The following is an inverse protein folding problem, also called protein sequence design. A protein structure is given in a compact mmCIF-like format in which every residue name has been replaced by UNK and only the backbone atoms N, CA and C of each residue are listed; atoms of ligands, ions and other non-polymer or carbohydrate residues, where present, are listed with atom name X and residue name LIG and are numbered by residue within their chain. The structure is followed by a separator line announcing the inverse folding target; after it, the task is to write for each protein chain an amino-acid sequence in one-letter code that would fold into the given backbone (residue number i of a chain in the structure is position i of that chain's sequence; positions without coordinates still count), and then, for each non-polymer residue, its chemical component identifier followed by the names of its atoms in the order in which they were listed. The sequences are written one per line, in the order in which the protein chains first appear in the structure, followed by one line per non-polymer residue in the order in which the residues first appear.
data_IF_361053150967
#
_entry.id   IF_361053150967
#
_cell.length_a   1.000
_cell.length_b   1.000
_cell.length_c   1.000
_cell.angle_alpha   90.00
_cell.angle_beta   90.00
_cell.angle_gamma   90.00
#
_symmetry.space_group_name_H-M   'P 1'
#
loop_
_entity.id
_entity.type
_entity.pdbx_description
1 polymer ?
#
# COMPACT_ATOMS: atom_id res chain seq x y z
N UNK A 1 34.26 -47.31 25.64
CA UNK A 1 33.24 -47.92 26.65
C UNK A 1 32.34 -47.00 27.47
N UNK A 2 31.32 -47.33 27.44
CA UNK A 2 29.96 -46.52 27.92
C UNK A 2 28.93 -46.41 26.76
N UNK A 3 28.36 -47.01 26.42
CA UNK A 3 26.86 -47.84 25.62
C UNK A 3 25.52 -47.62 26.93
N UNK A 4 24.98 -46.97 26.60
CA UNK A 4 23.82 -46.70 26.95
C UNK A 4 22.52 -46.61 25.67
N UNK A 5 21.30 -47.45 26.16
CA UNK A 5 20.19 -47.65 25.26
C UNK A 5 19.36 -46.78 25.24
N UNK A 6 18.40 -46.78 24.43
CA UNK A 6 17.17 -45.96 24.06
C UNK A 6 15.91 -46.56 24.86
N UNK A 7 14.94 -45.87 25.46
CA UNK A 7 13.70 -45.99 26.22
C UNK A 7 12.93 -46.04 25.31
N UNK A 8 11.79 -46.84 24.79
CA UNK A 8 10.55 -47.24 24.37
C UNK A 8 9.72 -46.85 25.29
N UNK A 9 8.94 -46.02 25.02
CA UNK A 9 7.27 -46.09 26.14
C UNK A 9 6.19 -46.07 25.18
N UNK A 10 5.76 -47.59 25.12
CA UNK A 10 4.55 -47.48 24.66
C UNK A 10 3.32 -47.94 25.67
N UNK A 11 2.28 -46.75 25.50
CA UNK A 11 1.17 -47.15 26.24
C UNK A 11 0.00 -46.49 25.49
N UNK A 12 -0.95 -47.54 25.00
CA UNK A 12 -2.54 -47.21 24.21
C UNK A 12 -3.31 -46.51 25.63
N UNK A 13 -4.25 -45.94 25.02
CA UNK A 13 -5.43 -46.08 25.51
C UNK A 13 -6.80 -46.27 24.21
N UNK A 14 -7.64 -46.77 24.79
CA UNK A 14 -8.68 -47.34 24.06
C UNK A 14 -9.86 -46.11 24.68
N UNK A 15 -10.70 -45.79 23.41
CA UNK A 15 -12.06 -46.07 23.46
C UNK A 15 -12.85 -44.97 23.90
N UNK A 16 -13.76 -44.38 23.31
CA UNK A 16 -14.69 -43.47 24.24
C UNK A 16 -15.62 -42.99 23.39
N UNK A 17 -16.34 -43.44 22.55
CA UNK A 17 -17.33 -43.46 21.92
C UNK A 17 -18.82 -42.50 21.83
N UNK A 18 -18.96 -40.89 22.38
CA UNK A 18 -20.06 -40.26 23.09
C UNK A 18 -20.76 -39.65 21.56
N UNK A 19 -21.93 -39.99 21.70
CA UNK A 19 -22.78 -39.96 20.93
C UNK A 19 -23.25 -38.44 20.80
N UNK A 20 -23.34 -37.70 19.34
CA UNK A 20 -23.59 -36.15 19.52
C UNK A 20 -25.23 -36.10 18.93
N UNK A 21 -25.42 -35.61 20.25
CA UNK A 21 -27.17 -35.02 20.55
C UNK A 21 -27.10 -33.75 19.66
N UNK A 22 -27.77 -33.93 18.35
CA UNK A 22 -28.27 -33.06 17.17
C UNK A 22 -29.58 -32.38 17.69
N UNK A 23 -29.35 -31.08 18.12
CA UNK A 23 -30.83 -30.34 18.76
C UNK A 23 -31.91 -30.32 17.08
N UNK A 24 -33.26 -30.63 17.01
CA UNK A 24 -34.37 -30.26 16.28
C UNK A 24 -34.62 -29.00 15.88
N UNK A 25 -34.52 -28.89 14.76
CA UNK A 25 -34.79 -27.22 14.20
C UNK A 25 -36.60 -27.78 14.17
N UNK A 26 -37.38 -26.65 14.99
CA UNK A 26 -38.56 -26.66 14.89
C UNK A 26 -38.50 -25.21 13.30
N UNK A 27 -39.44 -25.73 12.90
CA UNK A 27 -40.28 -25.08 11.57
C UNK A 27 -41.11 -24.44 12.27
N UNK A 28 -41.30 -22.83 12.32
CA UNK A 28 -42.37 -22.02 12.36
C UNK A 28 -42.87 -21.76 11.44
N UNK A 29 -44.48 -22.37 12.07
CA UNK A 29 -45.77 -22.08 11.62
C UNK A 29 -46.17 -20.96 10.32
N UNK A 30 -46.54 -21.38 9.54
CA UNK A 30 -47.24 -20.70 8.27
C UNK A 30 -47.97 -19.93 8.10
N UNK A 31 -48.76 -19.01 9.20
CA UNK A 31 -49.85 -18.23 8.94
C UNK A 31 -49.60 -16.95 7.79
N UNK A 32 -50.62 -17.54 6.88
CA UNK A 32 -50.88 -16.79 6.10
C UNK A 32 -51.41 -15.26 6.10
N UNK A 33 -50.67 -14.28 6.06
CA UNK A 33 -51.58 -13.22 6.38
C UNK A 33 -51.86 -12.36 5.17
N UNK A 34 -53.27 -12.31 5.10
CA UNK A 34 -54.16 -11.99 3.78
C UNK A 34 -53.26 -10.59 3.38
N UNK A 35 -53.21 -10.86 1.94
CA UNK A 35 -52.14 -9.74 1.08
C UNK A 35 -53.21 -8.70 0.72
N UNK A 36 -53.55 -7.13 1.12
CA UNK A 36 -54.23 -6.46 1.04
C UNK A 36 -54.15 -6.11 -0.51
N UNK A 37 -54.77 -5.59 -1.36
CA UNK A 37 -54.58 -5.74 -3.35
C UNK A 37 -53.99 -4.74 -3.31
N UNK A 38 -53.01 -3.97 -4.01
CA UNK A 38 -52.34 -2.86 -4.77
C UNK A 38 -53.05 -2.63 -5.55
N UNK A 39 -52.95 -1.49 -5.61
CA UNK A 39 -53.61 -0.75 -6.65
C UNK A 39 -52.90 -0.46 -8.26
N UNK A 40 -53.61 -0.83 -8.83
CA UNK A 40 -53.04 -1.17 -10.45
C UNK A 40 -52.73 0.43 -11.24
N UNK A 41 -51.73 0.58 -11.35
CA UNK A 41 -51.38 1.51 -11.98
C UNK A 41 -51.72 1.52 -13.48
N UNK A 42 -53.15 2.69 -13.42
CA UNK A 42 -53.39 2.77 -15.03
C UNK A 42 -52.76 3.09 -15.80
N UNK A 43 -52.67 2.02 -16.96
CA UNK A 43 -51.39 2.23 -18.57
C UNK A 43 -52.03 3.90 -18.81
N UNK A 44 -53.11 4.55 -18.66
CA UNK A 44 -53.39 5.72 -19.63
C UNK A 44 -52.92 7.28 -18.59
N UNK A 45 -52.31 6.20 -17.50
CA UNK A 45 -51.57 7.73 -16.65
C UNK A 45 -50.42 7.52 -16.47
N UNK A 46 -49.47 6.33 -17.26
CA UNK A 46 -48.43 6.45 -17.41
C UNK A 46 -47.77 7.06 -18.79
N UNK A 47 -48.91 6.94 -19.66
CA UNK A 47 -48.57 7.86 -20.65
C UNK A 47 -48.50 8.82 -20.78
N UNK A 48 -49.55 9.56 -19.74
CA UNK A 48 -49.73 11.22 -19.93
C UNK A 48 -48.08 11.81 -19.26
N UNK A 49 -47.56 10.92 -18.59
CA UNK A 49 -46.24 11.55 -17.91
C UNK A 49 -45.27 11.41 -18.42
N UNK A 50 -45.00 10.65 -19.35
CA UNK A 50 -44.03 10.58 -20.64
C UNK A 50 -43.74 11.30 -21.71
N UNK A 51 -44.70 12.31 -21.81
CA UNK A 51 -44.81 13.44 -23.04
C UNK A 51 -44.14 15.32 -22.32
N UNK A 52 -43.48 14.56 -20.85
CA UNK A 52 -42.72 15.96 -21.07
C UNK A 52 -41.53 15.46 -20.80
N UNK A 53 -40.72 14.68 -21.10
CA UNK A 53 -38.98 15.10 -20.71
C UNK A 53 -38.65 15.79 -22.09
N UNK A 54 -38.66 17.05 -21.77
CA UNK A 54 -38.34 17.92 -22.42
C UNK A 54 -36.68 17.54 -22.29
N UNK A 55 -36.24 17.53 -23.32
CA UNK A 55 -34.63 17.32 -23.47
C UNK A 55 -33.88 18.99 -22.91
N UNK A 56 -33.47 18.64 -21.76
CA UNK A 56 -32.42 19.81 -21.29
C UNK A 56 -31.12 18.83 -21.66
N UNK A 57 -30.61 19.18 -22.68
CA UNK A 57 -29.28 18.95 -23.12
C UNK A 57 -28.45 19.70 -22.32
N UNK A 58 -28.23 19.01 -20.98
CA UNK A 58 -26.72 19.22 -20.80
C UNK A 58 -25.89 19.20 -20.93
N UNK A 59 -25.25 20.39 -21.78
CA UNK A 59 -24.34 20.55 -22.63
C UNK A 59 -23.39 20.62 -20.63
N UNK A 60 -22.73 19.35 -20.89
CA UNK A 60 -21.57 19.10 -20.06
C UNK A 60 -20.48 20.22 -20.27
N UNK A 61 -19.98 21.17 -19.40
CA UNK A 61 -19.29 22.41 -19.82
C UNK A 61 -18.17 21.72 -20.37
N UNK A 62 -17.58 21.95 -21.86
CA UNK A 62 -16.41 21.45 -22.09
C UNK A 62 -15.37 21.52 -21.15
N UNK A 63 -14.72 21.85 -20.52
CA UNK A 63 -14.18 22.15 -18.95
C UNK A 63 -14.21 20.60 -18.97
N UNK A 64 -15.02 19.84 -18.61
CA UNK A 64 -15.42 18.62 -17.53
C UNK A 64 -14.70 17.97 -18.16
N UNK A 65 -15.34 17.71 -19.68
CA UNK A 65 -14.98 16.46 -20.91
C UNK A 65 -13.59 16.25 -20.87
N UNK A 66 -12.48 17.90 -20.63
CA UNK A 66 -11.46 18.15 -21.30
C UNK A 66 -10.69 17.68 -20.06
N UNK A 67 -11.07 17.85 -18.31
CA UNK A 67 -10.29 17.22 -17.18
C UNK A 67 -10.75 15.66 -17.57
N UNK A 68 -11.42 14.89 -18.11
CA UNK A 68 -11.40 13.42 -18.18
C UNK A 68 -10.55 13.36 -19.48
N UNK A 69 -10.35 13.65 -20.23
CA UNK A 69 -9.09 13.61 -21.35
C UNK A 69 -7.67 14.02 -21.09
N UNK A 70 -7.67 14.90 -20.41
CA UNK A 70 -5.79 15.13 -19.95
C UNK A 70 -5.45 13.93 -20.01
N UNK A 71 -4.14 14.04 -20.33
CA UNK A 71 -2.83 13.23 -20.44
C UNK A 71 -2.76 13.11 -18.85
N UNK A 72 -2.52 11.85 -18.30
CA UNK A 72 -2.02 12.19 -16.79
C UNK A 72 -0.51 12.37 -16.86
N UNK A 73 -0.11 13.47 -16.10
CA UNK A 73 1.78 13.80 -16.10
C UNK A 73 2.36 12.87 -15.80
N UNK A 74 3.41 12.71 -16.95
CA UNK A 74 4.19 11.41 -16.52
C UNK A 74 4.75 11.55 -14.82
N UNK A 75 5.13 10.63 -14.20
CA UNK A 75 5.93 10.62 -12.62
C UNK A 75 7.34 9.44 -13.69
N UNK A 76 8.47 11.20 -12.95
CA UNK A 76 9.76 10.18 -12.96
C UNK A 76 10.86 10.17 -11.30
N UNK A 77 11.32 9.31 -11.61
CA UNK A 77 12.09 9.41 -10.46
C UNK A 77 13.47 9.68 -10.53
N UNK A 78 14.59 10.37 -10.09
CA UNK A 78 15.88 10.19 -10.26
C UNK A 78 16.62 10.05 -8.99
N UNK A 79 17.26 8.78 -9.01
CA UNK A 79 17.59 8.17 -7.28
C UNK A 79 19.05 7.85 -7.28
N UNK A 80 20.19 7.91 -6.31
CA UNK A 80 21.36 7.83 -6.13
C UNK A 80 21.33 6.99 -4.62
N UNK A 81 21.71 5.78 -5.27
CA UNK A 81 21.96 5.35 -3.80
C UNK A 81 23.61 5.49 -3.26
N UNK A 82 23.51 6.24 -1.84
CA UNK A 82 24.39 6.26 -1.18
C UNK A 82 25.78 5.02 -0.66
N UNK A 83 24.98 3.80 -0.90
CA UNK A 83 25.78 2.67 -0.39
C UNK A 83 26.55 2.36 -1.50
N UNK A 84 25.93 1.84 -2.77
CA UNK A 84 26.94 1.38 -3.79
C UNK A 84 26.84 2.44 -5.70
N UNK A 85 26.49 3.40 -4.99
CA UNK A 85 26.83 4.74 -6.19
C UNK A 85 26.09 4.39 -7.10
N UNK A 86 25.42 3.56 -7.62
CA UNK A 86 24.29 3.48 -8.73
C UNK A 86 23.31 4.52 -8.54
N UNK A 87 23.34 4.77 -9.75
CA UNK A 87 22.33 5.82 -10.03
C UNK A 87 21.14 5.49 -10.88
N UNK A 88 19.85 5.95 -11.39
CA UNK A 88 18.81 6.07 -11.38
C UNK A 88 18.11 7.07 -12.14
N UNK A 89 17.75 6.75 -13.49
CA UNK A 89 16.51 8.27 -13.74
C UNK A 89 15.53 7.59 -15.02
N UNK A 90 14.42 7.74 -14.43
CA UNK A 90 13.21 6.93 -15.12
C UNK A 90 11.92 7.23 -14.90
N UNK A 91 11.25 7.39 -16.11
CA UNK A 91 10.03 7.15 -15.99
C UNK A 91 9.03 5.97 -15.71
N UNK A 92 8.54 5.94 -14.21
CA UNK A 92 8.02 5.07 -13.88
C UNK A 92 6.30 5.06 -14.18
N UNK A 93 5.66 5.66 -14.42
CA UNK A 93 4.24 6.06 -15.06
C UNK A 93 4.13 7.04 -15.83
N UNK A 94 3.61 6.74 -16.62
CA UNK A 94 2.62 7.58 -18.22
C UNK A 94 1.80 6.80 -19.11
N UNK A 95 1.07 7.77 -19.60
CA UNK A 95 -0.21 7.43 -19.44
C UNK A 95 -1.54 6.71 -19.31
N UNK A 96 -1.14 7.02 -17.95
CA UNK A 96 -2.41 6.55 -17.07
C UNK A 96 -1.87 5.20 -16.22
N UNK A 97 -0.83 4.79 -16.75
CA UNK A 97 -0.12 3.31 -16.23
C UNK A 97 1.09 3.11 -15.94
N UNK A 98 1.29 2.47 -14.79
CA UNK A 98 2.49 2.25 -14.33
C UNK A 98 3.64 1.31 -15.55
N UNK A 99 4.97 1.39 -15.61
CA UNK A 99 5.58 0.93 -16.49
C UNK A 99 6.30 -0.14 -15.87
N UNK A 100 5.91 -1.51 -16.43
CA UNK A 100 6.24 -2.99 -15.14
C UNK A 100 8.51 -2.87 -15.46
N UNK A 101 8.54 -2.50 -16.10
CA UNK A 101 9.91 -2.21 -16.87
C UNK A 101 10.65 -1.35 -15.65
N UNK A 102 10.11 -0.38 -15.70
CA UNK A 102 10.45 0.83 -14.97
C UNK A 102 10.26 0.38 -13.69
N UNK A 103 9.78 -0.22 -13.16
CA UNK A 103 9.18 -0.48 -11.70
C UNK A 103 10.37 -1.57 -11.29
N UNK A 104 10.58 -2.80 -12.15
CA UNK A 104 11.60 -3.72 -11.98
C UNK A 104 13.17 -3.16 -11.53
N UNK A 105 13.27 -2.01 -12.40
CA UNK A 105 14.93 -1.36 -12.53
C UNK A 105 14.43 -0.41 -10.54
N UNK A 106 13.52 0.13 -10.64
CA UNK A 106 13.27 1.06 -9.13
C UNK A 106 13.53 -0.39 -8.33
N UNK A 107 12.58 -1.18 -8.10
CA UNK A 107 13.31 -2.48 -7.17
C UNK A 107 14.46 -2.81 -7.16
N UNK A 108 15.22 -3.15 -8.25
CA UNK A 108 16.84 -3.47 -8.00
C UNK A 108 17.59 -2.51 -7.44
N UNK A 109 17.30 -0.57 -7.71
CA UNK A 109 18.19 -0.09 -6.82
C UNK A 109 17.64 -0.09 -5.51
N UNK A 110 16.57 -0.05 -5.40
CA UNK A 110 16.31 0.25 -3.91
C UNK A 110 16.19 -1.33 -3.24
N UNK A 111 16.76 -2.40 -3.63
CA UNK A 111 17.10 -3.72 -3.36
C UNK A 111 17.89 -3.66 -1.92
N UNK A 112 17.78 -4.52 -0.92
CA UNK A 112 18.53 -5.05 0.39
C UNK A 112 20.07 -5.07 -0.40
N UNK A 113 21.09 -4.22 -0.33
CA UNK A 113 22.48 -4.38 -1.16
C UNK A 113 23.33 -4.86 0.26
N UNK A 114 23.06 -5.31 1.46
CA UNK A 114 24.09 -6.16 1.87
C UNK A 114 23.41 -7.90 1.48
N UNK A 115 22.16 -8.09 1.11
CA UNK A 115 22.10 -9.56 0.80
C UNK A 115 21.80 -9.39 -0.44
N UNK A 116 22.08 -8.37 -1.51
CA UNK A 116 21.91 -8.40 -3.11
C UNK A 116 20.49 -8.84 -3.13
N UNK A 117 19.08 -8.76 -2.62
CA UNK A 117 17.81 -9.31 -2.73
C UNK A 117 17.07 -8.00 -2.76
N UNK A 118 16.43 -8.26 -4.13
CA UNK A 118 15.46 -7.70 -4.60
C UNK A 118 13.82 -7.98 -4.58
N UNK A 119 12.99 -6.94 -3.86
CA UNK A 119 11.79 -6.78 -3.72
C UNK A 119 11.04 -5.90 -4.24
N UNK A 120 9.47 -6.28 -5.00
CA UNK A 120 9.22 -5.33 -5.25
C UNK A 120 8.72 -4.17 -4.35
N UNK A 121 9.10 -2.72 -5.04
CA UNK A 121 8.54 -1.84 -4.19
C UNK A 121 7.01 -1.11 -4.52
N UNK A 122 6.31 -1.08 -3.49
CA UNK A 122 4.62 -0.33 -3.43
C UNK A 122 4.92 0.88 -4.12
N UNK A 123 4.25 1.08 -5.54
CA UNK A 123 4.14 1.90 -6.25
C UNK A 123 3.53 3.09 -5.59
N UNK A 124 2.73 2.95 -4.51
CA UNK A 124 2.12 3.90 -4.00
C UNK A 124 3.67 4.84 -3.38
N UNK A 125 4.46 4.16 -2.42
CA UNK A 125 5.42 5.06 -2.11
C UNK A 125 6.34 5.98 -2.94
N UNK A 126 6.16 5.51 -4.26
CA UNK A 126 7.59 6.21 -4.99
C UNK A 126 6.11 7.11 -6.08
N UNK A 127 5.19 6.90 -5.66
CA UNK A 127 3.86 8.37 -5.68
C UNK A 127 3.93 9.30 -5.01
N UNK A 128 4.08 8.75 -3.47
CA UNK A 128 4.30 9.69 -2.40
C UNK A 128 5.67 10.40 -2.35
N UNK A 129 6.70 9.75 -2.81
CA UNK A 129 7.76 10.15 -2.95
C UNK A 129 7.87 11.70 -3.96
N UNK A 130 7.61 11.28 -5.17
CA UNK A 130 7.21 12.40 -6.40
C UNK A 130 6.13 13.37 -5.88
N UNK A 131 5.33 13.26 -5.09
CA UNK A 131 4.31 13.96 -4.44
C UNK A 131 5.02 15.17 -3.51
N UNK A 132 5.95 14.64 -2.94
CA UNK A 132 6.59 15.19 -1.85
C UNK A 132 7.58 15.90 -2.47
N UNK A 133 8.43 15.57 -3.84
CA UNK A 133 9.39 15.94 -4.21
C UNK A 133 8.94 17.64 -5.03
N UNK A 134 7.86 16.90 -5.45
CA UNK A 134 6.66 18.26 -6.71
C UNK A 134 6.94 19.40 -5.52
N UNK A 135 6.08 19.02 -3.88
CA UNK A 135 6.04 20.46 -2.58
C UNK A 135 7.40 21.09 -2.57
N UNK A 136 8.58 20.56 -2.53
CA UNK A 136 9.60 20.81 -2.05
C UNK A 136 9.87 21.76 -3.36
N UNK A 137 9.54 21.96 -4.36
CA UNK A 137 9.86 22.34 -6.32
C UNK A 137 11.04 21.93 -6.38
N UNK A 138 11.55 20.79 -6.76
CA UNK A 138 13.29 20.39 -6.83
C UNK A 138 12.72 19.18 -7.72
N UNK A 139 14.09 18.85 -8.95
CA UNK A 139 13.90 18.05 -9.50
C UNK A 139 15.68 17.27 -9.40
N UNK A 140 15.66 17.69 -8.03
CA UNK A 140 17.06 17.04 -7.63
C UNK A 140 16.53 15.25 -6.88
N UNK A 141 17.75 14.81 -7.28
CA UNK A 141 17.53 12.90 -6.92
C UNK A 141 17.47 13.03 -5.77
N UNK A 142 16.62 11.31 -5.31
CA UNK A 142 16.45 11.17 -4.29
C UNK A 142 17.59 10.48 -3.76
N UNK A 143 18.42 10.91 -2.78
CA UNK A 143 19.92 10.06 -2.19
C UNK A 143 19.16 9.17 -1.23
N UNK A 144 19.39 8.03 -1.31
CA UNK A 144 18.82 6.54 -1.00
C UNK A 144 20.05 6.40 0.00
N UNK A 145 19.03 6.24 1.40
CA UNK A 145 19.94 5.50 2.09
C UNK A 145 19.45 4.01 2.95
N UNK A 146 18.23 3.94 2.75
CA UNK A 146 17.55 2.50 2.97
C UNK A 146 16.39 2.36 1.78
N UNK A 147 16.22 1.04 1.24
CA UNK A 147 15.21 0.83 0.81
C UNK A 147 14.35 -0.54 0.78
N UNK A 148 14.10 -1.54 0.46
CA UNK A 148 14.04 -2.95 1.22
C UNK A 148 15.19 -3.39 1.71
N UNK A 149 14.76 -3.96 2.64
CA UNK A 149 15.45 -4.59 4.20
C UNK A 149 15.14 -6.35 4.20
N UNK A 150 15.85 -6.77 3.69
CA UNK A 150 15.53 -8.24 4.17
C UNK A 150 15.34 -8.89 5.57
N UNK A 151 14.40 -9.74 6.37
CA UNK A 151 14.22 -9.81 7.51
C UNK A 151 16.06 -9.90 8.46
N UNK A 152 16.56 -10.76 7.77
CA UNK A 152 18.04 -10.89 8.28
C UNK A 152 18.66 -9.80 8.39
N UNK A 153 18.95 -8.50 7.56
CA UNK A 153 19.30 -7.02 7.31
C UNK A 153 18.75 -6.11 8.92
N UNK A 154 17.22 -6.75 8.78
CA UNK A 154 16.76 -5.95 9.37
C UNK A 154 16.84 -6.19 11.27
N UNK A 155 16.87 -7.38 11.24
CA UNK A 155 17.24 -8.17 12.59
C UNK A 155 18.59 -7.90 13.03
N UNK A 156 19.83 -7.42 12.36
CA UNK A 156 21.57 -7.28 12.14
C UNK A 156 21.14 -5.70 13.05
N UNK A 157 20.13 -5.19 12.02
CA UNK A 157 20.56 -3.57 12.21
C UNK A 157 19.29 -3.17 13.68
N UNK A 158 18.91 -3.71 13.95
CA UNK A 158 17.98 -3.97 15.22
C UNK A 158 18.57 -4.10 16.42
N UNK A 159 19.91 -5.32 16.41
CA UNK A 159 20.79 -5.66 17.02
C UNK A 159 21.85 -4.14 17.42
N UNK A 160 21.67 -3.80 16.58
CA UNK A 160 22.80 -2.12 16.65
C UNK A 160 22.09 -0.91 17.16
N UNK A 161 20.82 -0.74 17.29
CA UNK A 161 20.34 0.08 17.09
C UNK A 161 18.76 0.09 17.87
N UNK A 162 18.39 0.78 19.21
CA UNK A 162 17.08 0.84 19.03
C UNK A 162 16.05 1.31 18.59
N UNK A 163 16.64 2.25 17.59
CA UNK A 163 15.82 3.18 16.45
C UNK A 163 15.44 2.18 15.41
N UNK A 164 15.54 0.37 15.40
CA UNK A 164 15.53 -0.36 14.20
C UNK A 164 14.18 -0.74 14.94
N UNK A 165 12.91 -0.75 13.97
CA UNK A 165 12.07 -1.54 14.53
C UNK A 165 12.14 -3.21 14.27
N UNK A 166 11.58 -4.56 15.19
CA UNK A 166 11.59 -5.71 14.41
C UNK A 166 10.70 -5.62 13.57
N UNK A 167 9.29 -4.79 13.13
CA UNK A 167 8.26 -5.37 12.62
C UNK A 167 8.82 -3.96 11.21
N UNK A 168 9.37 -3.78 10.52
CA UNK A 168 9.79 -2.83 9.48
C UNK A 168 9.00 -2.58 8.40
N UNK A 169 8.69 -1.69 7.90
CA UNK A 169 7.89 -1.93 6.83
C UNK A 169 9.00 -1.43 5.49
N UNK A 170 10.20 -1.53 6.04
CA UNK A 170 11.43 -1.79 4.93
C UNK A 170 11.05 -3.35 4.21
N UNK A 171 11.25 -4.28 5.37
CA UNK A 171 10.53 -5.65 5.18
C UNK A 171 9.75 -6.11 3.70
N UNK A 172 9.01 -4.93 4.05
CA UNK A 172 7.79 -5.16 3.00
C UNK A 172 7.47 -4.87 1.67
N UNK A 173 8.79 -4.02 1.61
CA UNK A 173 8.77 -3.04 0.45
C UNK A 173 7.55 -1.59 0.32
N UNK A 174 7.48 -1.32 1.49
CA UNK A 174 6.64 0.12 2.40
C UNK A 174 7.10 0.78 2.40
N UNK A 175 8.53 1.11 3.21
CA UNK A 175 9.13 2.50 3.20
C UNK A 175 10.34 2.65 2.63
N UNK A 176 10.96 4.09 2.44
CA UNK A 176 12.25 4.25 2.01
C UNK A 176 12.60 5.39 3.11
N UNK A 177 13.75 4.97 3.47
CA UNK A 177 14.98 6.30 4.70
C UNK A 177 15.99 7.00 3.43
N UNK A 178 15.55 8.13 2.94
CA UNK A 178 16.01 9.33 1.84
C UNK A 178 16.04 10.46 2.63
N UNK A 179 17.09 11.09 1.38
CA UNK A 179 16.95 12.77 1.76
C UNK A 179 17.22 13.32 0.15
N UNK A 180 17.10 14.90 -0.02
CA UNK A 180 16.96 15.56 -1.36
C UNK A 180 18.13 16.40 -1.35
N UNK A 181 18.89 16.23 -2.53
CA UNK A 181 20.53 17.34 -2.02
C UNK A 181 19.65 18.84 -2.16
N UNK A 182 20.40 19.80 -1.70
CA UNK A 182 19.70 21.24 -1.60
C UNK A 182 18.79 21.02 -1.05
N UNK A 183 17.81 20.49 -0.23
CA UNK A 183 16.91 20.82 0.51
C UNK A 183 17.52 20.38 1.81
N UNK A 184 17.34 21.29 3.08
CA UNK A 184 17.27 20.55 4.28
C UNK A 184 16.36 19.64 4.61
N UNK A 185 16.82 19.01 5.78
CA UNK A 185 16.28 17.95 6.17
C UNK A 185 15.04 18.22 6.93
N UNK A 186 14.59 18.95 7.71
CA UNK A 186 13.82 20.03 8.12
C UNK A 186 12.68 20.67 7.28
N UNK A 187 12.70 20.98 5.84
CA UNK A 187 12.22 21.35 4.96
C UNK A 187 11.45 19.69 4.49
N UNK A 188 12.15 18.52 4.10
CA UNK A 188 11.97 17.22 3.95
C UNK A 188 10.73 16.65 4.60
N UNK A 189 10.70 16.80 6.14
CA UNK A 189 10.70 16.60 6.81
C UNK A 189 8.62 16.94 7.30
N UNK A 190 8.74 18.27 7.21
CA UNK A 190 7.72 19.12 7.31
C UNK A 190 6.82 18.91 6.21
N UNK A 191 7.29 18.47 4.74
CA UNK A 191 6.42 18.74 3.78
C UNK A 191 5.86 17.07 3.49
N UNK A 192 6.87 16.35 3.82
CA UNK A 192 6.59 14.87 4.48
C UNK A 192 5.16 14.65 5.56
N UNK A 193 5.14 15.28 6.50
CA UNK A 193 4.28 15.35 7.31
C UNK A 193 3.07 15.96 6.90
N UNK A 194 2.99 16.66 6.25
CA UNK A 194 1.75 17.80 5.56
C UNK A 194 1.04 16.80 4.31
N UNK A 195 2.01 15.78 3.80
CA UNK A 195 1.02 15.21 2.75
C UNK A 195 0.28 14.08 3.81
N UNK A 196 1.02 13.69 5.21
CA UNK A 196 -0.15 12.73 5.89
C UNK A 196 -0.35 11.14 4.76
N UNK A 197 0.67 10.59 3.83
CA UNK A 197 0.62 9.86 2.72
C UNK A 197 1.17 8.04 3.81
N UNK A 198 1.72 8.24 4.88
CA UNK A 198 1.63 7.21 5.83
C UNK A 198 2.88 7.78 7.16
N UNK A 199 3.55 6.92 7.48
CA UNK A 199 4.71 6.82 8.70
C UNK A 199 5.45 8.05 8.47
N UNK A 200 6.32 8.41 9.00
CA UNK A 200 7.16 9.57 8.82
C UNK A 200 8.27 9.66 9.90
N UNK A 201 9.39 9.42 10.43
CA UNK A 201 10.16 9.40 10.96
C UNK A 201 11.51 10.68 10.60
N UNK A 202 11.69 11.37 11.40
CA UNK A 202 12.89 12.64 11.48
C UNK A 202 14.18 11.28 12.07
N UNK A 203 15.23 12.02 11.35
CA UNK A 203 16.51 11.36 11.90
C UNK A 203 17.45 11.96 11.70
N UNK A 204 17.70 13.39 12.19
CA UNK A 204 18.53 14.48 11.93
C UNK A 204 20.08 14.01 12.18
N UNK A 205 20.65 13.03 13.15
CA UNK A 205 22.18 12.45 13.70
C UNK A 205 22.56 11.54 12.28
N UNK A 206 21.22 11.11 11.34
CA UNK A 206 21.62 10.26 10.58
C UNK A 206 21.59 10.63 8.91
N UNK A 207 21.34 11.99 8.69
CA UNK A 207 20.62 12.99 7.68
C UNK A 207 19.96 12.28 6.64
N UNK A 208 18.49 11.74 7.33
CA UNK A 208 17.54 10.95 6.48
C UNK A 208 15.95 11.08 7.33
N UNK A 209 15.18 11.59 6.16
CA UNK A 209 13.58 11.24 6.53
C UNK A 209 13.37 9.72 6.47
N UNK A 210 12.64 8.84 7.15
CA UNK A 210 11.98 7.68 6.92
C UNK A 210 10.43 8.47 6.46
N UNK A 211 10.00 7.76 5.02
CA UNK A 211 8.65 7.83 4.80
C UNK A 211 8.21 6.37 4.46
N UNK A 212 6.50 5.70 4.87
CA UNK A 212 5.96 4.98 4.26
C UNK A 212 4.62 4.98 4.02
N UNK A 213 4.06 4.09 3.07
CA UNK A 213 2.59 4.10 3.17
C UNK A 213 1.90 3.32 3.89
N UNK A 214 2.10 3.23 5.00
CA UNK A 214 1.66 2.35 6.11
C UNK A 214 0.62 3.00 6.75
N UNK A 215 -0.18 3.03 7.89
CA UNK A 215 -0.97 4.23 9.02
C UNK A 215 -0.32 5.38 9.12
N UNK A 216 -0.99 6.24 8.82
CA UNK A 216 -0.13 8.06 9.63
C UNK A 216 0.22 8.08 10.76
N UNK A 217 1.68 8.24 11.11
CA UNK A 217 2.09 8.39 12.25
C UNK A 217 3.62 9.13 11.87
N UNK A 218 4.17 9.86 13.15
CA UNK A 218 5.30 10.39 13.25
C UNK A 218 6.08 9.73 14.42
N UNK A 219 7.63 10.36 14.45
CA UNK A 219 8.27 9.94 15.70
C UNK A 219 9.96 10.75 15.33
#
# INVERSE_FOLDING_TARGET
MGESKPSTFTSGFTGGVTSSIVPSIERPDSSIGSAAPQPAIDRRRFLRMAGIAAATATVAPASALAMLTAPATPRRLKFYNLHTSEQLDIVYYEKGRYIPQALAEIDYILRDYRQNVVKPMNPALLDLVVAIRRKLHTDAEVAIISGYRTPETNAMLAARSDGVAHHSLHMDGLALDWRVPGRTLDQLHRVALAMRGGGVGYYPASDFVHTDVGRVRYW
#
